data_IF_900884322434
#
_entry.id   IF_900884322434
#
_cell.length_a   1.000
_cell.length_b   1.000
_cell.length_c   1.000
_cell.angle_alpha   90.00
_cell.angle_beta   90.00
_cell.angle_gamma   90.00
#
_symmetry.space_group_name_H-M   'P 1'
#
loop_
_entity.id
_entity.type
_entity.pdbx_description
1 polymer ?
#
# COMPACT_ATOMS: atom_id res chain seq x y z
N UNK A 1 -30.00 11.11 -45.11
CA UNK A 1 -28.77 11.09 -45.36
C UNK A 1 -28.14 9.90 -44.09
N UNK A 2 -27.23 8.85 -44.47
CA UNK A 2 -27.11 7.81 -44.46
C UNK A 2 -26.16 7.38 -42.77
N UNK A 3 -26.91 7.39 -41.80
CA UNK A 3 -26.22 6.65 -40.51
C UNK A 3 -25.32 5.42 -41.12
N UNK A 4 -25.70 4.95 -41.77
CA UNK A 4 -25.28 3.21 -42.23
C UNK A 4 -23.86 3.47 -42.61
N UNK A 5 -23.42 4.72 -43.51
CA UNK A 5 -21.97 4.07 -43.88
C UNK A 5 -21.37 4.56 -43.22
N UNK A 6 -21.35 5.33 -41.93
CA UNK A 6 -20.26 5.45 -40.66
C UNK A 6 -20.20 4.34 -39.60
N UNK A 7 -21.09 3.63 -39.71
CA UNK A 7 -20.46 2.23 -38.93
C UNK A 7 -20.42 0.84 -39.78
N UNK A 8 -19.86 1.25 -41.08
CA UNK A 8 -18.87 0.27 -41.97
C UNK A 8 -17.30 0.77 -41.77
N UNK A 9 -17.05 1.74 -41.23
CA UNK A 9 -16.20 2.23 -41.31
C UNK A 9 -15.14 2.57 -40.23
N UNK A 10 -16.04 3.06 -39.30
CA UNK A 10 -15.34 3.30 -38.00
C UNK A 10 -15.72 2.36 -36.76
N UNK A 11 -14.87 1.95 -35.81
CA UNK A 11 -14.84 1.00 -34.65
C UNK A 11 -15.39 2.25 -33.49
N UNK A 12 -16.75 1.67 -33.21
CA UNK A 12 -17.37 3.12 -32.32
C UNK A 12 -16.74 1.81 -30.73
N UNK A 13 -16.36 2.44 -29.52
CA UNK A 13 -16.14 1.83 -28.43
C UNK A 13 -17.10 2.18 -27.22
N UNK A 14 -17.92 1.26 -26.95
CA UNK A 14 -18.30 1.74 -26.05
C UNK A 14 -17.82 1.41 -24.66
N UNK A 15 -17.67 2.73 -24.03
CA UNK A 15 -16.76 2.30 -22.38
C UNK A 15 -17.90 2.70 -20.96
N UNK A 16 -18.00 1.35 -20.65
CA UNK A 16 -18.70 1.36 -19.33
C UNK A 16 -18.11 1.25 -18.29
N UNK A 17 -17.89 2.17 -17.16
CA UNK A 17 -17.32 2.02 -15.80
C UNK A 17 -18.25 1.98 -15.27
N UNK A 18 -18.29 0.74 -14.38
CA UNK A 18 -18.96 0.12 -12.90
C UNK A 18 -18.22 0.94 -11.97
N UNK A 19 -18.85 1.66 -11.07
CA UNK A 19 -18.56 1.47 -9.82
C UNK A 19 -19.12 0.70 -8.77
N UNK A 20 -18.55 -0.67 -8.55
CA UNK A 20 -19.50 -1.73 -7.26
C UNK A 20 -18.72 -1.38 -5.89
N UNK A 21 -19.66 -1.95 -4.54
CA UNK A 21 -19.47 -1.82 -3.57
C UNK A 21 -19.27 -3.32 -3.39
N UNK A 22 -18.45 -3.97 -2.97
CA UNK A 22 -18.12 -5.54 -2.65
C UNK A 22 -18.58 -5.38 -1.18
N UNK A 23 -18.66 -7.15 -1.04
CA UNK A 23 -19.15 -7.46 0.16
C UNK A 23 -17.22 -7.34 1.01
N UNK A 24 -17.00 -6.99 2.34
CA UNK A 24 -16.29 -7.06 2.54
C UNK A 24 -15.30 -8.57 2.93
N UNK A 25 -14.31 -8.67 2.45
CA UNK A 25 -13.98 -10.59 2.46
C UNK A 25 -14.08 -11.08 0.95
N UNK A 26 -14.89 -10.59 0.07
CA UNK A 26 -14.85 -11.16 -1.39
C UNK A 26 -13.33 -11.17 -2.19
N UNK A 27 -13.04 -12.51 -2.18
CA UNK A 27 -11.89 -12.34 -2.78
C UNK A 27 -11.60 -12.66 -4.48
N UNK A 28 -12.55 -12.93 -4.82
CA UNK A 28 -12.88 -12.66 -6.28
C UNK A 28 -14.03 -12.30 -6.68
N UNK A 29 -14.13 -11.35 -7.52
CA UNK A 29 -15.33 -11.27 -8.74
C UNK A 29 -14.83 -11.13 -9.66
N UNK A 30 -16.00 -11.51 -10.87
CA UNK A 30 -16.14 -11.13 -12.00
C UNK A 30 -17.22 -10.21 -12.87
N UNK A 31 -16.83 -9.60 -13.37
CA UNK A 31 -17.93 -8.82 -14.26
C UNK A 31 -17.88 -9.49 -15.28
N UNK A 32 -19.58 -9.45 -15.83
CA UNK A 32 -20.40 -9.59 -16.62
C UNK A 32 -21.11 -8.98 -17.05
N UNK A 33 -21.22 -8.11 -18.70
CA UNK A 33 -21.88 -7.71 -19.32
C UNK A 33 -22.48 -8.27 -20.48
N UNK A 34 -24.25 -8.35 -20.40
CA UNK A 34 -25.11 -8.76 -20.80
C UNK A 34 -25.64 -7.72 -21.46
N UNK A 35 -26.25 -7.56 -23.01
CA UNK A 35 -27.02 -6.43 -23.41
C UNK A 35 -27.11 -6.72 -25.03
N UNK A 36 -27.51 -5.40 -25.71
CA UNK A 36 -28.24 -5.65 -26.81
C UNK A 36 -27.91 -4.46 -28.10
N UNK A 37 -27.04 -4.20 -28.97
CA UNK A 37 -26.75 -3.27 -29.46
C UNK A 37 -27.13 -3.33 -31.34
N UNK A 38 -28.50 -2.58 -31.77
CA UNK A 38 -28.96 -2.25 -32.96
C UNK A 38 -29.20 -4.12 -33.20
N UNK A 39 -30.16 -4.68 -32.82
CA UNK A 39 -30.37 -6.43 -32.38
C UNK A 39 -29.04 -7.51 -32.32
N UNK A 40 -27.55 -6.97 -32.05
CA UNK A 40 -26.82 -7.72 -31.91
C UNK A 40 -26.94 -7.98 -30.91
N UNK A 41 -26.57 -9.35 -30.18
CA UNK A 41 -26.49 -9.68 -28.61
C UNK A 41 -24.89 -9.39 -28.03
N UNK A 42 -24.50 -9.05 -26.91
CA UNK A 42 -23.69 -9.77 -26.31
C UNK A 42 -24.16 -10.10 -24.71
N UNK A 43 -22.81 -10.86 -25.05
CA UNK A 43 -23.55 -11.86 -23.55
C UNK A 43 -23.82 -12.99 -23.49
N UNK A 44 -24.51 -13.67 -22.78
CA UNK A 44 -25.41 -14.71 -22.71
C UNK A 44 -27.18 -14.59 -22.15
N UNK A 45 -27.69 -15.74 -22.26
CA UNK A 45 -29.55 -15.33 -21.78
C UNK A 45 -30.28 -14.48 -22.72
N UNK A 46 -31.67 -14.12 -22.80
CA UNK A 46 -32.34 -13.79 -23.65
C UNK A 46 -32.87 -12.36 -23.50
N UNK A 47 -33.47 -11.60 -23.84
CA UNK A 47 -34.13 -9.63 -23.77
C UNK A 47 -34.38 -9.60 -22.14
N UNK A 48 -35.19 -10.74 -21.67
CA UNK A 48 -36.18 -10.83 -20.83
C UNK A 48 -35.45 -11.45 -19.62
N UNK A 49 -34.73 -12.33 -19.51
CA UNK A 49 -33.67 -13.37 -18.58
C UNK A 49 -32.08 -13.02 -19.23
N UNK A 50 -31.30 -12.25 -19.09
CA UNK A 50 -29.98 -11.94 -19.51
C UNK A 50 -29.14 -13.33 -18.59
N UNK A 51 -28.22 -13.90 -18.62
CA UNK A 51 -27.76 -14.77 -18.29
C UNK A 51 -27.06 -14.17 -17.02
N UNK A 52 -27.52 -15.19 -15.82
CA UNK A 52 -26.73 -14.65 -14.39
C UNK A 52 -25.89 -15.57 -13.79
N UNK A 53 -24.45 -15.42 -14.36
CA UNK A 53 -23.92 -16.30 -14.22
C UNK A 53 -23.44 -16.86 -12.23
N UNK A 54 -23.34 -18.20 -11.95
CA UNK A 54 -23.37 -18.89 -10.91
C UNK A 54 -21.60 -19.40 -10.65
N UNK A 55 -21.56 -20.33 -9.77
CA UNK A 55 -20.16 -21.01 -9.71
C UNK A 55 -20.58 -22.17 -10.41
N UNK A 56 -21.41 -23.08 -11.08
CA UNK A 56 -22.50 -24.06 -11.28
C UNK A 56 -23.05 -23.50 -12.89
N UNK A 57 -22.76 -22.11 -12.68
CA UNK A 57 -23.68 -22.59 -14.24
C UNK A 57 -22.87 -21.30 -14.78
N UNK A 58 -21.75 -20.89 -15.45
CA UNK A 58 -21.35 -19.90 -15.94
C UNK A 58 -21.92 -19.16 -17.44
N UNK A 59 -21.68 -18.27 -17.78
CA UNK A 59 -22.24 -17.08 -18.59
C UNK A 59 -21.13 -17.09 -20.10
N UNK A 60 -20.69 -18.34 -20.12
CA UNK A 60 -19.77 -19.12 -21.32
C UNK A 60 -19.12 -18.71 -22.39
N UNK A 61 -19.69 -17.74 -23.16
CA UNK A 61 -19.35 -17.77 -24.36
C UNK A 61 -18.77 -16.13 -24.59
N UNK A 62 -18.68 -15.39 -23.72
CA UNK A 62 -18.45 -14.09 -23.96
C UNK A 62 -17.19 -13.43 -23.14
N UNK A 63 -15.85 -12.86 -23.65
CA UNK A 63 -15.13 -12.37 -22.79
C UNK A 63 -15.64 -11.53 -21.41
N UNK A 64 -15.10 -12.27 -20.36
CA UNK A 64 -15.48 -12.00 -18.71
C UNK A 64 -13.94 -11.23 -18.19
N UNK A 65 -14.06 -10.31 -17.57
CA UNK A 65 -13.36 -9.86 -16.58
C UNK A 65 -12.75 -10.37 -14.96
N UNK A 66 -11.80 -10.65 -14.58
CA UNK A 66 -11.96 -11.31 -13.63
C UNK A 66 -11.17 -10.40 -13.19
N UNK A 67 -11.24 -9.87 -11.79
CA UNK A 67 -10.56 -9.58 -10.67
C UNK A 67 -10.13 -10.27 -9.49
N UNK A 68 -8.70 -10.50 -9.12
CA UNK A 68 -8.49 -11.41 -8.23
C UNK A 68 -7.87 -10.82 -6.83
N UNK A 69 -8.37 -10.62 -5.49
CA UNK A 69 -7.62 -10.40 -4.30
C UNK A 69 -7.61 -11.45 -3.78
N UNK A 70 -6.39 -10.72 -2.53
CA UNK A 70 -5.92 -11.98 -1.39
C UNK A 70 -5.65 -11.16 -0.30
N UNK A 71 -5.94 -11.70 0.90
CA UNK A 71 -5.67 -11.87 2.23
C UNK A 71 -4.12 -11.75 2.45
N UNK A 72 -3.58 -10.37 2.84
CA UNK A 72 -1.91 -10.36 3.50
C UNK A 72 -2.33 -10.23 5.09
N UNK A 73 -2.29 -10.87 6.00
CA UNK A 73 -2.15 -11.02 7.46
C UNK A 73 -1.13 -11.15 8.30
N UNK A 74 -0.50 -10.12 8.85
CA UNK A 74 0.48 -10.23 9.93
C UNK A 74 0.35 -10.01 11.06
N UNK A 75 1.23 -10.96 11.71
CA UNK A 75 1.41 -11.26 13.25
C UNK A 75 2.61 -10.18 14.30
N UNK A 76 2.22 -9.34 14.83
CA UNK A 76 3.38 -8.36 15.37
C UNK A 76 3.87 -8.79 16.33
N UNK A 77 5.25 -9.59 16.65
CA UNK A 77 5.03 -10.04 18.30
C UNK A 77 6.84 -9.47 18.62
N UNK A 78 7.35 -9.52 19.98
CA UNK A 78 8.51 -8.87 20.59
C UNK A 78 9.75 -9.90 19.92
N UNK A 79 10.84 -9.49 20.17
CA UNK A 79 11.94 -10.23 20.04
C UNK A 79 11.97 -11.06 21.18
N UNK A 80 11.98 -12.12 20.88
CA UNK A 80 11.68 -13.29 22.08
C UNK A 80 13.19 -13.72 22.44
N UNK A 81 13.85 -13.14 23.59
CA UNK A 81 14.81 -13.50 24.71
C UNK A 81 14.80 -14.49 24.90
N UNK A 82 15.63 -15.22 25.02
CA UNK A 82 15.80 -16.47 26.00
C UNK A 82 15.54 -16.15 26.93
N UNK A 83 14.44 -17.33 27.11
CA UNK A 83 13.38 -17.34 28.23
C UNK A 83 12.10 -16.78 28.44
N UNK A 84 12.56 -15.40 27.63
CA UNK A 84 10.70 -14.93 27.69
C UNK A 84 10.23 -14.96 26.36
N UNK A 85 9.33 -16.26 26.34
CA UNK A 85 8.11 -16.75 25.41
C UNK A 85 7.92 -15.55 24.44
N UNK A 86 7.46 -15.60 23.46
CA UNK A 86 6.70 -14.99 22.39
C UNK A 86 5.71 -14.17 22.50
N UNK A 87 5.33 -12.88 22.75
CA UNK A 87 4.23 -12.27 22.75
C UNK A 87 3.35 -11.59 21.90
N UNK A 88 2.41 -10.83 21.13
CA UNK A 88 1.72 -10.65 20.73
C UNK A 88 1.50 -8.76 20.95
N UNK A 89 1.98 -8.24 20.06
CA UNK A 89 1.98 -6.52 20.04
C UNK A 89 1.16 -6.03 19.67
N UNK A 90 0.08 -5.21 20.12
CA UNK A 90 -0.88 -4.08 20.04
C UNK A 90 -0.28 -2.93 19.66
N UNK A 91 -1.24 -2.27 18.36
CA UNK A 91 -0.91 -0.60 18.33
C UNK A 91 0.49 -0.42 17.17
N UNK A 92 0.84 -1.72 16.73
CA UNK A 92 2.09 -1.32 15.13
C UNK A 92 1.15 -1.00 14.28
N UNK A 93 1.41 0.55 13.86
CA UNK A 93 0.27 0.92 12.58
C UNK A 93 1.57 0.57 11.29
N UNK A 94 0.91 0.18 10.12
CA UNK A 94 1.99 0.40 8.80
C UNK A 94 1.51 0.20 7.43
N UNK A 95 2.16 1.58 7.22
CA UNK A 95 1.55 1.63 5.90
C UNK A 95 2.01 0.63 4.40
N UNK A 96 1.05 0.59 3.74
CA UNK A 96 1.11 -0.37 2.81
C UNK A 96 1.48 0.24 1.24
N UNK A 97 2.82 -0.46 0.44
CA UNK A 97 3.14 -0.02 -0.64
C UNK A 97 3.23 -1.36 -1.69
N UNK A 98 2.67 -1.07 -3.20
CA UNK A 98 2.63 -2.07 -4.28
C UNK A 98 4.24 -2.25 -4.69
N UNK A 99 4.74 -3.05 -5.23
CA UNK A 99 6.40 -3.12 -5.95
C UNK A 99 5.94 -2.70 -7.28
N UNK A 100 6.45 -2.17 -7.90
CA UNK A 100 6.53 -1.48 -9.52
C UNK A 100 6.76 -2.57 -10.39
N UNK A 101 7.68 -3.57 -10.18
CA UNK A 101 8.18 -4.29 -10.83
C UNK A 101 8.09 -5.63 -10.33
N UNK A 102 7.78 -6.81 -10.49
CA UNK A 102 7.40 -7.78 -10.19
C UNK A 102 8.93 -8.66 -10.19
N UNK A 103 9.97 -8.21 -11.32
CA UNK A 103 11.02 -9.05 -11.03
C UNK A 103 12.21 -8.52 -9.73
N UNK A 104 11.79 -7.08 -9.58
CA UNK A 104 12.69 -6.99 -8.12
C UNK A 104 12.56 -7.71 -7.23
N UNK A 105 13.44 -8.23 -6.82
CA UNK A 105 14.17 -8.62 -4.87
C UNK A 105 13.78 -7.83 -4.35
N UNK A 106 13.00 -8.85 -3.49
CA UNK A 106 12.16 -8.34 -2.54
C UNK A 106 13.07 -8.28 -1.06
N UNK A 107 14.71 -8.46 -1.47
CA UNK A 107 15.26 -8.69 0.35
C UNK A 107 16.20 -7.23 -0.29
N UNK A 108 16.25 -6.74 -1.76
CA UNK A 108 17.14 -5.30 -2.09
C UNK A 108 15.94 -4.48 -1.83
N UNK A 109 14.61 -4.22 -1.17
CA UNK A 109 14.07 -3.01 -0.95
C UNK A 109 14.47 -2.35 0.36
N UNK A 110 15.12 -1.50 0.52
CA UNK A 110 15.28 -0.59 1.57
C UNK A 110 14.33 0.64 1.80
N UNK A 111 14.41 1.49 2.61
CA UNK A 111 13.85 2.29 3.46
C UNK A 111 14.95 3.79 2.03
N UNK A 112 15.89 3.57 1.75
CA UNK A 112 16.99 4.46 0.99
C UNK A 112 15.81 4.43 -0.57
N UNK A 113 15.60 3.29 -1.41
CA UNK A 113 14.96 3.16 -2.61
C UNK A 113 13.50 2.68 -2.34
N UNK A 114 12.76 3.23 -1.46
CA UNK A 114 11.17 2.72 -1.24
C UNK A 114 10.46 3.59 -2.26
N UNK A 115 10.90 4.84 -2.47
CA UNK A 115 10.43 5.35 -3.39
C UNK A 115 10.55 5.44 -4.81
N UNK A 116 11.31 4.60 -5.34
CA UNK A 116 11.96 4.18 -6.18
C UNK A 116 11.17 2.90 -6.95
N UNK A 117 11.18 1.78 -6.18
CA UNK A 117 10.49 0.76 -6.41
C UNK A 117 9.04 0.07 -5.58
N UNK A 118 8.87 1.54 -5.11
CA UNK A 118 7.47 0.95 -4.94
C UNK A 118 6.51 1.94 -5.34
N UNK A 119 5.11 1.93 -5.39
CA UNK A 119 3.99 2.70 -4.75
C UNK A 119 3.02 2.68 -3.89
N UNK A 120 2.90 3.77 -2.87
CA UNK A 120 2.03 3.71 -2.11
C UNK A 120 0.58 3.09 -2.53
N UNK A 121 0.11 2.36 -1.89
CA UNK A 121 -1.38 1.51 -1.89
C UNK A 121 -2.39 2.68 -1.41
N UNK A 122 -3.18 2.87 -2.48
CA UNK A 122 -4.55 4.62 -1.70
C UNK A 122 -5.85 3.56 -1.59
N UNK A 123 -5.57 4.44 -0.72
CA UNK A 123 -7.89 3.78 -0.32
C UNK A 123 -8.52 4.60 -1.30
N UNK A 124 -9.03 4.07 -1.70
CA UNK A 124 -10.22 4.23 -2.80
C UNK A 124 -10.53 5.98 -2.78
N UNK A 125 -11.29 6.55 -1.83
CA UNK A 125 -12.35 7.34 -2.05
C UNK A 125 -11.32 8.60 -1.50
N UNK A 126 -10.18 8.89 -1.10
CA UNK A 126 -9.37 10.02 -0.43
C UNK A 126 -8.14 10.15 -0.93
N UNK A 127 -7.55 8.91 -1.65
CA UNK A 127 -6.45 8.67 -2.23
C UNK A 127 -5.36 8.91 -0.73
N UNK A 128 -5.88 8.46 0.23
CA UNK A 128 -5.19 8.63 1.33
C UNK A 128 -4.28 7.06 1.06
N UNK A 129 -3.36 6.87 1.65
CA UNK A 129 -2.55 5.73 1.69
C UNK A 129 -2.90 5.02 2.46
N UNK A 130 -3.25 3.69 2.24
CA UNK A 130 -3.69 2.48 3.22
C UNK A 130 -2.54 2.10 3.99
N UNK A 131 -3.79 1.95 5.48
CA UNK A 131 -2.79 1.72 6.46
C UNK A 131 -3.38 0.96 7.45
N UNK A 132 -2.45 -0.09 8.11
CA UNK A 132 -3.05 -1.45 8.96
C UNK A 132 -2.60 -1.01 10.14
N UNK A 133 -3.33 -1.92 11.52
CA UNK A 133 -3.24 -1.75 12.56
C UNK A 133 -3.44 -2.77 13.44
N UNK A 134 -2.77 -3.36 14.37
CA UNK A 134 -2.66 -4.82 15.14
C UNK A 134 -3.51 -4.40 16.05
N UNK A 135 -4.79 -5.63 16.15
CA UNK A 135 -5.44 -5.39 17.07
C UNK A 135 -4.77 -5.91 18.77
N UNK A 136 -5.97 -6.11 19.64
CA UNK A 136 -5.35 -6.95 20.99
C UNK A 136 -5.07 -8.21 20.91
N UNK A 137 -4.90 -9.15 19.50
CA UNK A 137 -4.63 -10.50 19.53
C UNK A 137 -3.01 -10.26 18.62
N UNK A 138 -2.64 -9.24 18.63
CA UNK A 138 -1.46 -8.59 17.55
C UNK A 138 -1.44 -9.06 16.43
N UNK A 139 -2.76 -9.00 15.61
CA UNK A 139 -2.85 -9.04 14.09
C UNK A 139 -3.65 -7.92 13.51
N UNK A 140 -3.64 -8.21 12.03
CA UNK A 140 -3.70 -7.22 11.39
C UNK A 140 -3.81 -7.67 10.06
N UNK A 141 -5.04 -7.76 9.19
CA UNK A 141 -5.15 -8.25 8.09
C UNK A 141 -5.66 -7.19 6.75
N UNK A 142 -5.25 -6.98 5.31
CA UNK A 142 -5.43 -5.97 4.44
C UNK A 142 -5.63 -7.50 2.97
N UNK A 143 -7.17 -6.94 2.58
CA UNK A 143 -6.93 -7.80 0.96
C UNK A 143 -6.35 -6.51 -0.36
N UNK A 144 -5.67 -6.99 -0.60
CA UNK A 144 -5.01 -6.56 -1.73
C UNK A 144 -4.73 -7.32 -2.92
N UNK A 145 -5.01 -6.19 -3.94
CA UNK A 145 -5.45 -6.50 -5.35
C UNK A 145 -4.09 -7.13 -6.05
N UNK A 146 -4.91 -8.53 -6.65
CA UNK A 146 -3.41 -9.61 -7.34
C UNK A 146 -3.67 -9.23 -9.03
N UNK A 147 -4.52 -9.16 -9.33
CA UNK A 147 -4.20 -9.12 -10.80
C UNK A 147 -5.40 -8.97 -11.42
N UNK A 148 -6.09 -8.62 -12.90
CA UNK A 148 -6.84 -9.16 -13.91
C UNK A 148 -7.06 -10.26 -14.56
N UNK A 149 -6.24 -11.35 -14.42
CA UNK A 149 -5.72 -12.18 -15.34
C UNK A 149 -5.43 -13.53 -14.07
N UNK A 150 -6.23 -14.39 -15.15
CA UNK A 150 -6.46 -16.09 -13.85
C UNK A 150 -5.05 -16.57 -13.92
N UNK A 151 -3.81 -15.70 -14.67
CA UNK A 151 -2.37 -16.88 -14.80
C UNK A 151 -1.57 -16.21 -13.84
N UNK A 152 -1.54 -14.92 -13.40
CA UNK A 152 -0.95 -14.57 -12.29
C UNK A 152 -1.68 -14.66 -10.80
N UNK A 153 -0.56 -15.74 -9.81
CA UNK A 153 -0.87 -16.20 -8.54
C UNK A 153 -0.34 -15.77 -7.64
N UNK A 154 0.39 -14.20 -7.82
CA UNK A 154 0.54 -13.66 -6.67
C UNK A 154 0.93 -11.99 -7.17
N UNK A 155 1.49 -11.66 -6.31
CA UNK A 155 1.63 -10.06 -6.20
C UNK A 155 2.66 -9.39 -5.47
N UNK A 156 3.76 -8.75 -5.60
CA UNK A 156 4.39 -8.17 -4.45
C UNK A 156 4.18 -6.79 -3.89
N UNK A 157 4.34 -7.40 -2.41
CA UNK A 157 3.49 -5.62 -1.63
C UNK A 157 4.87 -5.69 -0.14
N UNK A 158 4.96 -4.21 -0.11
CA UNK A 158 5.75 -3.80 1.23
C UNK A 158 4.70 -3.21 2.31
N UNK A 159 5.26 -3.68 3.42
CA UNK A 159 4.43 -2.93 4.90
C UNK A 159 5.81 -2.36 5.50
N UNK A 160 5.42 -0.86 5.96
CA UNK A 160 6.96 -0.09 6.45
C UNK A 160 5.81 -0.06 7.83
N UNK A 161 6.79 0.06 8.68
CA UNK A 161 6.25 -0.05 10.37
C UNK A 161 6.37 1.71 10.20
N UNK A 162 4.83 2.38 10.31
CA UNK A 162 4.58 4.21 10.59
C UNK A 162 4.55 4.54 12.30
N UNK A 163 4.32 3.51 12.80
CA UNK A 163 4.16 3.61 14.35
C UNK A 163 4.02 1.68 15.19
N UNK A 164 5.45 2.02 16.30
CA UNK A 164 5.36 1.29 16.84
C UNK A 164 4.40 1.11 17.94
N UNK A 165 4.72 -0.38 18.17
CA UNK A 165 3.64 -0.81 19.74
C UNK A 165 4.52 -0.02 21.00
N UNK A 166 3.55 0.59 21.97
CA UNK A 166 3.89 1.22 22.94
C UNK A 166 4.95 -0.04 23.83
N UNK A 167 6.55 0.87 24.18
CA UNK A 167 7.45 -0.03 24.54
C UNK A 167 8.26 -0.60 23.64
N UNK A 168 7.98 -0.35 22.13
CA UNK A 168 9.08 -0.80 21.37
C UNK A 168 9.74 -0.09 20.59
N UNK A 169 11.21 -0.54 19.83
CA UNK A 169 11.52 0.08 18.87
C UNK A 169 10.85 0.42 17.81
N UNK A 170 11.01 1.06 16.88
CA UNK A 170 9.94 1.17 15.16
C UNK A 170 11.02 0.29 14.74
N UNK A 171 10.18 -0.31 13.76
CA UNK A 171 11.41 -0.82 12.57
C UNK A 171 11.18 0.11 11.52
N UNK A 172 12.65 0.41 10.91
CA UNK A 172 12.54 0.63 9.53
C UNK A 172 12.86 0.45 8.47
N UNK A 173 12.85 -1.20 8.54
CA UNK A 173 12.85 -2.16 7.67
C UNK A 173 11.78 -2.03 6.96
N UNK A 174 11.38 -1.94 5.57
CA UNK A 174 10.42 -2.63 4.93
C UNK A 174 10.37 -4.28 5.16
N UNK A 175 9.35 -4.69 4.84
CA UNK A 175 9.00 -5.65 5.18
C UNK A 175 8.23 -5.88 3.74
N UNK A 176 8.72 -7.00 2.81
CA UNK A 176 8.25 -7.22 1.41
C UNK A 176 7.94 -8.84 1.17
N UNK A 177 6.39 -9.18 0.37
CA UNK A 177 6.16 -10.20 0.72
C UNK A 177 5.41 -10.37 -1.23
N UNK A 178 5.30 -11.94 -1.20
CA UNK A 178 4.73 -12.04 -2.38
C UNK A 178 3.80 -12.66 -1.76
N UNK A 179 2.01 -11.72 -2.35
CA UNK A 179 1.22 -12.37 -1.56
C UNK A 179 0.26 -13.32 -3.07
N UNK A 180 0.01 -14.47 -2.61
CA UNK A 180 -0.22 -15.58 -3.27
C UNK A 180 -2.18 -14.71 -3.30
N UNK A 181 -2.56 -15.45 -4.75
CA UNK A 181 -3.76 -15.82 -5.04
C UNK A 181 -4.37 -17.16 -3.64
N UNK A 182 -5.63 -16.42 -3.05
CA UNK A 182 -6.36 -16.97 -2.53
C UNK A 182 -7.57 -18.20 -3.13
N UNK A 183 -7.84 -19.39 -3.22
CA UNK A 183 -8.51 -20.55 -3.74
C UNK A 183 -8.91 -21.21 -2.90
N UNK A 184 -9.62 -21.99 -3.10
CA UNK A 184 -10.49 -23.06 -2.71
C UNK A 184 -9.66 -24.37 -2.12
N UNK A 185 -8.36 -24.24 -2.75
CA UNK A 185 -7.29 -25.31 -2.47
C UNK A 185 -6.12 -25.09 -0.84
N UNK A 186 -6.26 -23.41 -0.47
CA UNK A 186 -5.43 -23.08 0.02
C UNK A 186 -6.18 -22.42 1.50
N UNK A 187 -7.44 -21.92 0.93
CA UNK A 187 -8.15 -21.33 2.17
C UNK A 187 -8.92 -22.45 2.42
N UNK A 188 -9.35 -22.17 3.29
CA UNK A 188 -11.18 -23.08 4.19
C UNK A 188 -11.94 -22.14 5.38
N UNK A 189 -13.07 -22.62 5.32
CA UNK A 189 -13.92 -21.64 6.86
C UNK A 189 -12.75 -21.45 7.83
N UNK A 190 -12.09 -22.78 8.13
CA UNK A 190 -11.61 -22.82 9.41
C UNK A 190 -9.94 -22.08 9.30
N UNK A 191 -9.57 -21.62 8.30
CA UNK A 191 -8.18 -21.11 7.98
C UNK A 191 -8.68 -20.13 6.73
N UNK A 192 -8.66 -19.02 6.75
CA UNK A 192 -9.34 -18.20 5.70
C UNK A 192 -8.58 -17.59 5.18
N UNK A 193 -7.40 -17.23 5.60
CA UNK A 193 -5.96 -16.67 4.66
C UNK A 193 -5.02 -18.00 4.37
N UNK A 194 -4.37 -17.85 3.39
CA UNK A 194 -3.02 -18.49 2.76
C UNK A 194 -1.88 -18.78 3.76
N UNK A 195 -1.59 -19.62 4.19
CA UNK A 195 -0.34 -19.83 5.43
C UNK A 195 1.06 -18.58 4.38
N UNK A 196 1.11 -18.84 3.01
CA UNK A 196 1.88 -17.76 2.41
C UNK A 196 1.24 -16.77 2.52
N UNK A 197 0.84 -16.04 2.89
CA UNK A 197 -0.05 -15.01 3.22
C UNK A 197 0.21 -14.28 4.96
N UNK A 198 0.25 -15.35 5.76
CA UNK A 198 0.18 -15.67 7.55
C UNK A 198 1.95 -14.84 7.35
N UNK A 199 2.15 -13.56 8.04
CA UNK A 199 3.53 -13.32 7.84
C UNK A 199 3.31 -12.61 9.51
N UNK A 200 4.86 -12.72 9.84
CA UNK A 200 5.75 -12.03 11.43
C UNK A 200 6.61 -11.15 11.26
N UNK A 201 6.16 -9.99 11.83
CA UNK A 201 7.08 -9.15 11.97
C UNK A 201 7.28 -8.62 13.50
N UNK A 202 8.90 -8.97 13.72
CA UNK A 202 9.29 -8.73 15.17
C UNK A 202 9.41 -7.32 15.14
N UNK A 203 9.55 -7.24 16.69
CA UNK A 203 10.09 -5.73 17.00
C UNK A 203 10.98 -5.81 18.66
N UNK A 204 12.08 -5.09 18.15
CA UNK A 204 12.80 -5.11 19.42
C UNK A 204 11.78 -4.33 20.41
N UNK A 205 12.60 -4.50 21.75
CA UNK A 205 12.26 -3.78 22.35
C UNK A 205 13.25 -2.31 22.93
N UNK A 206 12.69 -1.15 22.91
CA UNK A 206 13.06 -0.18 23.00
C UNK A 206 14.04 0.16 24.13
N UNK A 207 15.28 0.78 23.86
CA UNK A 207 15.94 1.17 24.98
C UNK A 207 15.79 2.72 25.17
N UNK A 208 16.22 2.88 26.61
CA UNK A 208 15.91 4.44 27.23
C UNK A 208 16.65 5.54 25.97
N UNK A 209 17.63 5.08 25.15
CA UNK A 209 17.92 6.32 24.10
C UNK A 209 17.25 5.97 23.01
N UNK A 210 16.23 5.00 22.52
CA UNK A 210 14.65 4.73 21.43
C UNK A 210 14.38 5.77 22.05
N UNK A 211 13.77 5.45 23.29
CA UNK A 211 12.37 6.56 24.43
C UNK A 211 12.64 7.26 23.86
N UNK A 212 14.43 8.13 24.32
CA UNK A 212 14.46 9.83 23.95
C UNK A 212 14.42 9.97 23.00
N UNK A 213 14.82 8.97 21.33
CA UNK A 213 14.76 9.74 20.05
C UNK A 213 12.81 9.56 19.42
N UNK A 214 12.34 8.68 20.05
CA UNK A 214 11.13 8.72 19.57
C UNK A 214 10.06 9.92 20.32
N UNK A 215 10.74 10.36 21.37
CA UNK A 215 9.91 11.60 22.11
C UNK A 215 10.42 13.07 21.58
N UNK A 216 11.63 13.09 20.95
CA UNK A 216 12.23 14.07 20.12
C UNK A 216 11.66 14.47 18.82
N UNK A 217 11.02 15.42 18.40
CA UNK A 217 10.30 16.13 17.49
C UNK A 217 11.46 15.75 16.65
N UNK A 218 10.97 15.20 15.75
CA UNK A 218 11.79 15.09 14.05
C UNK A 218 12.50 16.13 13.20
N UNK A 219 13.33 16.41 13.65
CA UNK A 219 13.89 17.40 12.90
C UNK A 219 14.95 17.35 12.23
N UNK A 220 13.85 16.14 11.01
CA UNK A 220 14.69 15.87 9.94
C UNK A 220 15.03 16.60 8.97
N UNK A 221 16.24 16.96 8.38
CA UNK A 221 17.15 17.23 7.75
C UNK A 221 17.27 18.69 7.09
N UNK A 222 16.06 19.62 7.29
CA UNK A 222 15.54 20.96 6.65
C UNK A 222 15.49 21.54 8.34
N UNK A 223 16.00 21.31 9.30
CA UNK A 223 15.67 21.84 10.60
C UNK A 223 17.16 22.39 10.88
N UNK A 224 18.52 21.64 10.95
CA UNK A 224 19.48 22.00 10.96
C UNK A 224 20.13 22.84 9.93
N UNK A 225 19.64 23.36 8.80
CA UNK A 225 19.96 24.01 7.66
C UNK A 225 19.53 25.33 8.62
N UNK A 226 18.88 25.61 8.99
CA UNK A 226 18.35 26.60 9.30
C UNK A 226 18.95 27.10 11.03
N UNK A 227 19.21 26.07 11.11
CA UNK A 227 20.18 26.40 12.87
C UNK A 227 21.57 27.10 12.47
N UNK A 228 22.23 25.98 11.73
CA UNK A 228 23.33 26.19 11.38
C UNK A 228 23.88 27.81 10.31
N UNK A 229 22.61 28.07 9.85
CA UNK A 229 22.88 29.28 8.86
C UNK A 229 22.41 30.49 10.10
N UNK A 230 21.74 30.45 10.80
CA UNK A 230 21.55 31.51 11.57
C UNK A 230 23.13 31.53 12.29
N UNK A 231 23.69 30.57 13.12
CA UNK A 231 25.00 30.38 13.93
C UNK A 231 25.69 31.65 12.93
N UNK A 232 25.58 30.97 11.89
CA UNK A 232 26.60 31.71 11.03
C UNK A 232 26.43 33.04 10.43
N UNK A 233 25.63 33.30 10.16
CA UNK A 233 25.42 34.85 9.95
C UNK A 233 25.34 35.63 11.28
N UNK A 234 24.98 35.04 12.69
CA UNK A 234 24.87 35.81 14.15
C UNK A 234 26.40 36.38 14.09
N UNK A 235 27.73 35.39 13.67
CA UNK A 235 29.12 35.21 14.64
C UNK A 235 29.38 36.20 13.07
N UNK A 236 29.41 36.33 12.26
CA UNK A 236 29.26 37.05 10.85
C UNK A 236 29.10 38.67 10.93
N UNK A 237 27.82 39.01 11.14
CA UNK A 237 27.20 40.07 11.51
C UNK A 237 27.62 40.50 12.86
N UNK A 238 28.44 40.05 13.63
CA UNK A 238 28.39 40.73 14.95
C UNK A 238 30.46 41.37 14.91
N UNK A 239 30.44 40.35 14.15
CA UNK A 239 32.08 40.56 13.55
C UNK A 239 32.23 42.08 12.88
N UNK A 240 31.41 41.82 11.79
CA UNK A 240 30.70 43.07 10.54
C UNK A 240 30.77 44.12 11.29
N UNK A 241 29.77 44.65 12.45
CA UNK A 241 29.41 45.82 13.20
C UNK A 241 30.50 46.07 14.22
N UNK A 242 31.54 45.14 14.60
CA UNK A 242 32.58 45.74 15.31
C UNK A 242 33.95 46.69 14.10
N UNK A 243 33.78 46.13 12.86
CA UNK A 243 34.66 46.55 12.36
C UNK A 243 34.16 48.03 12.05
N UNK A 244 32.77 47.63 11.51
CA UNK A 244 31.93 49.43 10.82
C UNK A 244 32.73 50.45 12.18
N UNK A 245 32.46 49.77 13.29
CA UNK A 245 32.32 50.87 14.30
C UNK A 245 33.84 51.36 14.48
N UNK A 246 34.67 50.49 14.70
CA UNK A 246 36.40 51.08 14.35
C UNK A 246 36.23 51.90 13.44
N UNK A 247 35.96 51.64 12.06
CA UNK A 247 36.43 52.58 10.57
C UNK A 247 35.54 53.95 11.30
N UNK A 248 33.87 54.12 11.48
CA UNK A 248 33.75 55.79 12.32
C UNK A 248 33.93 56.45 13.26
N UNK A 249 34.68 55.85 14.13
CA UNK A 249 35.43 56.23 15.21
C UNK A 249 37.09 56.82 14.99
N UNK A 250 37.40 55.81 13.53
CA UNK A 250 38.81 57.03 12.76
C UNK A 250 38.54 58.11 11.77
N UNK A 251 37.46 58.01 11.90
CA UNK A 251 36.73 59.19 10.60
C UNK A 251 36.39 60.47 11.13
N UNK A 252 36.53 60.45 12.53
CA UNK A 252 35.98 61.60 13.54
C UNK A 252 36.72 62.23 14.46
N UNK A 253 38.25 62.03 13.98
CA UNK A 253 39.65 62.48 14.74
C UNK A 253 40.41 63.34 13.41
#
# INVERSE_FOLDING_TARGET
AEINKDFKTNTYVLKVTLKTKVTKGTKNFTNFITGWIDNSKIGDGDQDHPCVPTKDNPCDKNPHGTSHFATLKITKVNDAKEGKGKKVLKGAKFAVYSIKNDSTNLDGVTTQNLATTTDPVKTGTNDDQLTIETGDDGTASVDLFISNDDKTTSKKYCLVETEAPAGFKKDETPHCYAVETETSTNVSATKPVADANSKEIVNAQATELDKILGNLPMTGARGLVILTVCGIVGIAGTLFYIVMKRRKEQEQE
#
